data_IF_743209055321
#
_entry.id   IF_743209055321
#
_cell.length_a   1.000
_cell.length_b   1.000
_cell.length_c   1.000
_cell.angle_alpha   90.00
_cell.angle_beta   90.00
_cell.angle_gamma   90.00
#
_symmetry.space_group_name_H-M   'P 1'
#
loop_
_entity.id
_entity.type
_entity.pdbx_description
1 polymer ?
#
# COMPACT_ATOMS: atom_id res chain seq x y z
N UNK A 1 35.87 -13.10 55.77
CA UNK A 1 35.88 -14.11 54.10
C UNK A 1 34.53 -14.44 53.39
N UNK A 2 34.20 -14.63 52.32
CA UNK A 2 34.49 -13.61 51.51
C UNK A 2 33.36 -13.21 50.46
N UNK A 3 33.28 -11.51 50.32
CA UNK A 3 32.01 -11.45 49.47
C UNK A 3 31.85 -11.60 47.92
N UNK A 4 30.96 -12.41 47.36
CA UNK A 4 31.16 -12.87 46.12
C UNK A 4 30.31 -11.66 45.22
N UNK A 5 31.10 -10.86 44.74
CA UNK A 5 30.55 -9.90 43.88
C UNK A 5 30.75 -9.79 41.95
N UNK A 6 29.42 -10.25 41.52
CA UNK A 6 28.84 -10.54 40.39
C UNK A 6 28.85 -9.48 39.67
N UNK A 7 30.53 -8.65 38.68
CA UNK A 7 29.83 -7.19 38.18
C UNK A 7 29.05 -7.92 36.67
N UNK A 8 27.76 -7.20 36.66
CA UNK A 8 26.98 -7.58 35.34
C UNK A 8 27.52 -6.06 34.41
N UNK A 9 27.98 -6.68 33.42
CA UNK A 9 28.63 -6.22 32.14
C UNK A 9 27.40 -5.37 31.54
N UNK A 10 27.02 -3.98 31.63
CA UNK A 10 26.08 -3.04 30.56
C UNK A 10 26.78 -3.17 29.42
N UNK A 11 26.03 -3.56 28.34
CA UNK A 11 26.59 -3.05 27.09
C UNK A 11 26.23 -1.88 26.78
N UNK A 12 26.41 -0.61 25.84
CA UNK A 12 26.10 0.24 25.71
C UNK A 12 25.19 0.40 24.57
N UNK A 13 23.66 0.51 25.04
CA UNK A 13 22.54 0.74 23.86
C UNK A 13 23.04 2.25 23.58
N UNK A 14 23.63 2.12 22.20
CA UNK A 14 23.28 3.27 21.62
C UNK A 14 24.00 3.53 19.32
N UNK A 15 23.90 2.77 19.36
CA UNK A 15 24.88 2.67 17.87
C UNK A 15 24.10 2.66 17.04
N UNK A 16 22.61 1.33 17.24
CA UNK A 16 21.81 1.17 15.89
C UNK A 16 21.10 1.56 15.35
N UNK A 17 21.01 2.77 16.00
CA UNK A 17 19.71 4.19 15.25
C UNK A 17 20.58 4.67 14.38
N UNK A 18 21.71 5.45 14.96
CA UNK A 18 22.41 6.04 13.84
C UNK A 18 23.28 5.31 12.51
N UNK A 19 23.15 4.11 12.50
CA UNK A 19 23.42 3.09 11.37
C UNK A 19 22.40 2.91 10.44
N UNK A 20 20.96 2.95 11.18
CA UNK A 20 20.01 2.66 10.33
C UNK A 20 19.42 4.09 9.93
N UNK A 21 20.04 4.93 10.25
CA UNK A 21 19.56 6.32 9.85
C UNK A 21 20.28 6.91 8.23
N UNK A 22 21.96 6.59 8.88
CA UNK A 22 23.05 6.76 7.38
C UNK A 22 22.38 5.84 6.20
N UNK A 23 22.20 4.65 6.91
CA UNK A 23 21.58 3.26 5.42
C UNK A 23 20.51 4.21 4.88
N UNK A 24 19.28 4.68 5.67
CA UNK A 24 18.26 4.98 4.60
C UNK A 24 18.68 6.11 4.19
N UNK A 25 19.51 7.12 4.76
CA UNK A 25 19.81 8.49 3.75
C UNK A 25 20.64 8.38 2.60
N UNK A 26 21.24 6.90 2.40
CA UNK A 26 22.37 7.01 1.40
C UNK A 26 21.71 5.95 0.38
N UNK A 27 20.10 5.50 0.69
CA UNK A 27 19.19 4.50 -0.14
C UNK A 27 18.40 5.37 -0.74
N UNK A 28 18.28 7.12 -0.08
CA UNK A 28 17.54 8.19 -0.58
C UNK A 28 18.27 9.04 -1.68
N UNK A 29 19.50 9.18 -1.20
CA UNK A 29 20.54 9.25 -2.07
C UNK A 29 20.75 8.98 -3.46
N UNK A 30 20.54 7.43 -3.46
CA UNK A 30 21.01 6.59 -4.58
C UNK A 30 19.83 6.51 -5.43
N UNK A 31 18.74 6.58 -5.17
CA UNK A 31 17.28 7.27 -5.54
C UNK A 31 17.48 7.99 -6.14
N UNK A 32 17.12 9.23 -6.02
CA UNK A 32 17.45 10.44 -6.50
C UNK A 32 18.34 10.60 -7.40
N UNK A 33 19.74 10.10 -7.37
CA UNK A 33 20.44 10.08 -8.69
C UNK A 33 20.20 9.22 -9.46
N UNK A 34 19.68 8.00 -9.62
CA UNK A 34 18.88 7.32 -10.09
C UNK A 34 17.53 8.20 -11.37
N UNK A 35 17.44 9.72 -10.52
CA UNK A 35 15.99 10.00 -10.70
C UNK A 35 16.55 11.13 -11.63
N UNK A 36 17.82 11.67 -11.43
CA UNK A 36 18.07 13.33 -12.20
C UNK A 36 18.97 13.27 -13.40
N UNK A 37 18.82 11.50 -13.99
CA UNK A 37 19.86 11.05 -15.30
C UNK A 37 19.17 10.80 -16.62
N UNK A 38 18.08 12.15 -17.18
CA UNK A 38 17.14 11.96 -18.45
C UNK A 38 17.29 13.30 -18.79
N UNK A 39 18.55 14.22 -19.26
CA UNK A 39 18.38 15.30 -19.91
C UNK A 39 19.36 15.78 -20.77
N UNK A 40 19.44 14.64 -21.90
CA UNK A 40 20.79 15.34 -22.79
C UNK A 40 19.64 15.49 -24.33
N UNK A 41 19.47 17.31 -24.12
CA UNK A 41 19.34 17.23 -25.46
C UNK A 41 20.10 16.90 -26.20
N UNK A 42 19.73 16.28 -27.41
CA UNK A 42 20.71 16.26 -28.67
C UNK A 42 19.74 17.23 -29.82
N UNK A 43 20.45 18.44 -30.06
CA UNK A 43 20.29 19.32 -31.12
C UNK A 43 20.27 18.29 -32.40
N UNK A 44 19.39 18.30 -33.15
CA UNK A 44 19.55 17.94 -34.40
C UNK A 44 19.15 19.29 -35.39
N UNK A 45 20.23 19.67 -36.20
CA UNK A 45 19.66 20.38 -37.42
C UNK A 45 18.75 20.58 -38.31
N UNK A 46 18.08 21.40 -38.22
CA UNK A 46 16.87 21.28 -39.93
C UNK A 46 17.64 21.14 -40.76
N UNK A 47 17.19 20.29 -41.64
CA UNK A 47 17.70 20.23 -43.04
C UNK A 47 16.58 21.17 -43.87
N UNK A 48 17.21 21.94 -44.44
CA UNK A 48 15.99 23.11 -45.35
C UNK A 48 15.12 22.15 -46.28
N UNK A 49 13.95 22.38 -46.65
CA UNK A 49 13.03 22.71 -47.63
C UNK A 49 13.42 21.93 -48.74
N UNK A 50 13.04 20.95 -49.46
CA UNK A 50 12.45 20.43 -50.87
C UNK A 50 11.02 20.09 -51.01
N UNK A 51 10.38 21.71 -51.05
CA UNK A 51 8.76 21.49 -51.52
C UNK A 51 8.86 20.99 -52.98
N UNK A 52 8.11 19.83 -54.00
CA UNK A 52 8.13 19.34 -54.83
C UNK A 52 7.03 18.06 -54.41
N UNK A 53 5.33 18.51 -54.54
CA UNK A 53 5.08 17.43 -55.02
C UNK A 53 4.86 17.42 -56.59
N UNK A 54 4.06 16.87 -57.44
CA UNK A 54 3.54 16.03 -57.39
C UNK A 54 3.30 14.96 -58.64
N UNK A 55 3.63 13.62 -58.47
CA UNK A 55 3.38 12.35 -59.13
C UNK A 55 2.44 11.25 -59.05
N UNK A 56 1.65 11.22 -58.29
CA UNK A 56 0.38 10.16 -59.21
C UNK A 56 0.99 9.24 -60.13
N UNK A 57 1.64 8.14 -59.37
CA UNK A 57 1.62 6.69 -60.61
C UNK A 57 1.22 5.36 -59.66
N UNK A 58 -0.21 5.12 -60.16
CA UNK A 58 -0.08 3.51 -59.60
C UNK A 58 -1.66 2.76 -58.92
N UNK A 59 -2.74 3.83 -58.97
CA UNK A 59 -4.43 3.59 -58.59
C UNK A 59 -4.66 2.33 -59.47
N UNK A 60 -3.68 1.28 -59.81
CA UNK A 60 -4.40 0.51 -60.76
C UNK A 60 -4.89 -1.04 -60.65
N UNK A 61 -4.34 -1.37 -59.53
CA UNK A 61 -4.35 -3.11 -58.68
C UNK A 61 -5.43 -2.26 -57.27
N UNK A 62 -6.28 -2.41 -57.00
CA UNK A 62 -6.51 -2.40 -55.52
C UNK A 62 -6.34 -4.45 -55.13
N UNK A 63 -4.87 -4.12 -55.09
CA UNK A 63 -4.66 -5.66 -54.33
C UNK A 63 -5.10 -5.24 -52.77
N UNK A 64 -5.89 -6.41 -52.63
CA UNK A 64 -6.59 -6.73 -51.50
C UNK A 64 -5.13 -6.86 -50.30
N UNK A 65 -5.17 -5.98 -49.53
CA UNK A 65 -4.17 -5.71 -48.42
C UNK A 65 -3.29 -6.86 -48.11
N UNK A 66 -2.23 -6.79 -48.02
CA UNK A 66 -1.43 -8.06 -47.61
C UNK A 66 -1.80 -9.03 -46.44
N UNK A 67 -1.67 -9.94 -45.40
CA UNK A 67 -1.44 -10.46 -44.00
C UNK A 67 -1.03 -9.36 -43.59
N UNK A 68 0.55 -9.10 -44.07
CA UNK A 68 2.04 -8.11 -43.43
C UNK A 68 0.93 -6.68 -43.03
N UNK A 69 0.36 -6.35 -44.23
CA UNK A 69 -0.23 -4.83 -44.29
C UNK A 69 -1.57 -4.85 -43.16
N UNK A 70 -2.21 -5.68 -43.06
CA UNK A 70 -3.01 -5.81 -41.92
C UNK A 70 -2.83 -6.08 -40.32
N UNK A 71 -1.31 -6.91 -40.48
CA UNK A 71 -0.57 -7.32 -39.51
C UNK A 71 0.19 -5.65 -38.46
N UNK A 72 0.49 -5.47 -39.62
CA UNK A 72 1.06 -3.84 -39.40
C UNK A 72 0.08 -2.64 -38.65
N UNK A 73 -0.88 -2.74 -39.59
CA UNK A 73 -1.96 -1.58 -39.27
C UNK A 73 -2.55 -1.81 -37.84
N UNK A 74 -2.94 -3.47 -37.53
CA UNK A 74 -3.20 -3.62 -36.26
C UNK A 74 -2.23 -3.71 -35.21
N UNK A 75 -1.42 -3.23 -35.29
CA UNK A 75 0.10 -2.93 -34.90
C UNK A 75 0.22 -1.12 -34.30
N UNK A 76 -0.04 -1.08 -35.47
CA UNK A 76 -0.27 0.71 -35.38
C UNK A 76 -1.02 1.20 -34.07
N UNK A 77 -2.00 0.42 -33.85
CA UNK A 77 -2.75 0.93 -32.54
C UNK A 77 -2.45 0.60 -31.47
N UNK A 78 -1.00 -0.03 -31.44
CA UNK A 78 -0.27 -0.63 -29.96
C UNK A 78 0.37 0.33 -29.51
N UNK A 79 1.47 1.10 -30.63
CA UNK A 79 2.65 1.60 -30.69
C UNK A 79 2.67 3.00 -30.74
N UNK A 80 1.56 3.75 -30.69
CA UNK A 80 1.46 4.93 -31.15
C UNK A 80 1.79 5.73 -30.03
N UNK A 81 3.40 6.66 -29.62
CA UNK A 81 3.97 7.16 -28.87
C UNK A 81 3.34 8.27 -28.43
N UNK A 82 2.12 8.92 -28.72
CA UNK A 82 2.04 9.77 -28.48
C UNK A 82 0.15 9.68 -28.23
N UNK A 83 0.03 8.54 -28.23
CA UNK A 83 -1.82 8.44 -27.70
C UNK A 83 -1.78 6.72 -26.66
N UNK A 84 -3.06 6.98 -25.99
CA UNK A 84 -2.82 5.82 -25.39
C UNK A 84 -3.04 4.70 -26.58
N UNK A 85 -2.46 3.13 -26.07
CA UNK A 85 -2.88 2.21 -26.82
C UNK A 85 -4.17 1.55 -26.95
N UNK A 86 -4.65 1.52 -28.25
CA UNK A 86 -6.27 0.97 -28.58
C UNK A 86 -6.13 -0.45 -28.82
N UNK A 87 -5.99 -1.20 -27.58
CA UNK A 87 -5.97 -2.45 -27.30
C UNK A 87 -6.88 -2.91 -27.70
N UNK A 88 -8.71 -2.48 -28.01
CA UNK A 88 -9.79 -3.19 -28.54
C UNK A 88 -9.67 -2.76 -29.83
N UNK A 89 -9.17 -2.08 -30.61
CA UNK A 89 -9.45 -1.75 -32.45
C UNK A 89 -8.05 -2.96 -32.83
N UNK A 90 -7.04 -3.00 -31.87
CA UNK A 90 -5.54 -4.08 -32.17
C UNK A 90 -6.54 -5.08 -32.43
N UNK A 91 -6.76 -5.75 -31.21
CA UNK A 91 -7.63 -7.14 -31.08
C UNK A 91 -8.35 -7.25 -32.46
N UNK A 92 -9.37 -6.28 -32.55
CA UNK A 92 -9.98 -6.68 -33.97
C UNK A 92 -9.83 -6.75 -35.11
N UNK A 93 -8.86 -6.20 -35.43
CA UNK A 93 -7.91 -6.13 -36.79
C UNK A 93 -6.91 -7.53 -36.44
N UNK A 94 -6.44 -7.85 -35.56
CA UNK A 94 -5.78 -9.41 -35.64
C UNK A 94 -6.83 -10.39 -35.91
N UNK A 95 -8.06 -9.92 -35.47
CA UNK A 95 -8.97 -10.97 -35.25
C UNK A 95 -9.81 -11.00 -36.46
N UNK A 96 -9.69 -10.10 -37.30
CA UNK A 96 -9.94 -10.07 -38.74
C UNK A 96 -8.75 -11.14 -39.74
N UNK A 97 -7.27 -10.63 -39.53
CA UNK A 97 -6.58 -10.71 -40.00
C UNK A 97 -6.79 -12.56 -39.95
N UNK A 98 -6.78 -13.06 -38.94
CA UNK A 98 -6.59 -14.50 -38.01
C UNK A 98 -7.52 -15.42 -39.21
N UNK A 99 -9.09 -14.57 -39.26
CA UNK A 99 -9.98 -15.34 -39.61
C UNK A 99 -10.06 -15.34 -41.76
N UNK A 100 -9.47 -14.04 -41.70
CA UNK A 100 -9.42 -13.67 -43.57
C UNK A 100 -8.53 -14.89 -43.91
N UNK A 101 -6.87 -14.97 -43.21
CA UNK A 101 -5.89 -15.52 -43.57
C UNK A 101 -5.33 -16.79 -42.64
N UNK A 102 -5.93 -17.78 -42.60
CA UNK A 102 -5.71 -18.87 -41.48
C UNK A 102 -4.79 -19.10 -41.64
N UNK A 103 -4.26 -19.76 -42.64
CA UNK A 103 -3.14 -20.10 -42.84
C UNK A 103 -1.48 -18.96 -43.93
N UNK A 104 -1.81 -18.01 -42.94
CA UNK A 104 -1.35 -16.50 -43.28
C UNK A 104 -0.33 -16.86 -42.59
N UNK A 105 1.48 -16.70 -42.88
CA UNK A 105 2.66 -16.39 -42.01
C UNK A 105 2.22 -15.55 -40.78
N UNK A 106 1.90 -14.48 -41.04
CA UNK A 106 1.36 -13.54 -39.64
C UNK A 106 0.08 -14.05 -38.73
N UNK A 107 -0.19 -15.44 -39.06
CA UNK A 107 -1.63 -15.52 -38.63
C UNK A 107 -1.33 -15.96 -37.11
N UNK A 108 -0.08 -16.92 -37.15
CA UNK A 108 0.52 -17.13 -35.32
C UNK A 108 0.93 -16.24 -34.55
N UNK A 109 1.50 -14.97 -35.13
CA UNK A 109 1.45 -13.86 -34.67
C UNK A 109 1.05 -13.18 -34.50
N UNK A 110 -0.46 -13.06 -34.85
CA UNK A 110 -1.62 -12.08 -34.82
C UNK A 110 -2.43 -12.95 -33.28
N UNK A 111 -2.21 -14.10 -33.31
CA UNK A 111 -2.89 -15.29 -32.45
C UNK A 111 -2.00 -15.16 -30.69
N UNK A 112 -0.83 -14.76 -30.97
CA UNK A 112 -0.15 -14.56 -29.86
C UNK A 112 0.03 -13.40 -29.36
N UNK A 113 -0.28 -12.08 -30.09
CA UNK A 113 -0.74 -10.98 -29.44
C UNK A 113 -1.72 -10.78 -29.07
N UNK A 114 -2.76 -11.39 -29.59
CA UNK A 114 -4.06 -11.42 -29.41
C UNK A 114 -4.44 -11.81 -27.74
N UNK A 115 -4.18 -12.89 -27.91
CA UNK A 115 -3.60 -14.03 -26.46
C UNK A 115 -2.67 -13.10 -25.32
N UNK A 116 -1.78 -11.95 -25.60
CA UNK A 116 -1.03 -10.72 -25.20
C UNK A 116 -2.13 -9.93 -24.63
N UNK A 117 -2.96 -9.09 -25.54
CA UNK A 117 -3.79 -8.42 -25.30
C UNK A 117 -4.80 -8.97 -24.27
N UNK A 118 -5.41 -10.14 -24.04
CA UNK A 118 -6.45 -10.73 -23.46
C UNK A 118 -5.95 -10.61 -22.02
N UNK A 119 -4.47 -11.60 -21.92
CA UNK A 119 -4.05 -11.68 -20.53
C UNK A 119 -3.76 -10.12 -19.90
N UNK A 120 -3.34 -9.34 -20.72
CA UNK A 120 -3.23 -7.89 -19.83
C UNK A 120 -4.56 -7.58 -19.80
N UNK A 121 -5.79 -7.73 -20.25
CA UNK A 121 -6.97 -7.31 -19.89
C UNK A 121 -7.58 -8.07 -18.56
N UNK A 122 -7.29 -9.10 -18.62
CA UNK A 122 -7.40 -10.40 -17.30
C UNK A 122 -6.84 -9.84 -16.18
N UNK A 123 -5.29 -9.40 -16.15
CA UNK A 123 -4.98 -8.82 -15.21
C UNK A 123 -4.45 -7.56 -14.55
N UNK A 124 -5.17 -6.89 -15.38
CA UNK A 124 -5.92 -5.19 -15.05
C UNK A 124 -7.52 -5.25 -13.97
N UNK A 125 -8.00 -6.65 -14.50
CA UNK A 125 -9.27 -6.53 -13.85
C UNK A 125 -9.05 -7.20 -12.35
N UNK A 126 -8.05 -8.17 -12.61
CA UNK A 126 -8.06 -8.41 -11.35
C UNK A 126 -6.82 -7.75 -10.28
N UNK A 127 -6.11 -6.99 -10.73
CA UNK A 127 -5.43 -5.87 -10.22
C UNK A 127 -6.44 -4.86 -9.47
N UNK A 128 -7.50 -4.34 -10.01
CA UNK A 128 -8.44 -3.56 -9.86
C UNK A 128 -9.74 -4.49 -8.48
N UNK A 129 -9.74 -5.72 -8.94
CA UNK A 129 -10.42 -6.36 -7.67
C UNK A 129 -9.53 -6.47 -6.30
N UNK A 130 -8.21 -7.13 -6.57
CA UNK A 130 -7.38 -7.35 -5.45
C UNK A 130 -7.26 -5.28 -4.81
N UNK A 131 -7.42 -4.57 -5.69
CA UNK A 131 -7.17 -3.40 -4.89
C UNK A 131 -8.66 -3.23 -3.98
N UNK A 132 -9.77 -3.62 -4.53
CA UNK A 132 -10.82 -3.18 -3.87
C UNK A 132 -11.12 -3.47 -2.90
N UNK A 133 -10.70 -5.37 -2.89
CA UNK A 133 -10.59 -5.93 -1.56
C UNK A 133 -9.69 -5.65 -0.61
N UNK A 134 -8.16 -5.03 -1.00
CA UNK A 134 -7.63 -4.92 -0.06
C UNK A 134 -7.82 -3.44 0.40
N UNK A 135 -8.77 -2.24 -0.20
CA UNK A 135 -9.32 -1.21 0.72
C UNK A 135 -10.72 -1.38 1.52
N UNK A 136 -11.05 -2.78 0.86
CA UNK A 136 -12.59 -2.88 1.75
C UNK A 136 -12.05 -3.56 2.94
N UNK A 137 -11.15 -4.76 3.01
CA UNK A 137 -10.50 -4.70 4.70
C UNK A 137 -9.81 -4.18 4.93
N UNK A 138 -9.17 -3.17 4.59
CA UNK A 138 -8.51 -2.15 5.28
C UNK A 138 -9.46 -0.93 6.33
N UNK A 139 -10.69 -0.82 5.46
CA UNK A 139 -12.10 0.01 6.32
C UNK A 139 -12.41 -1.29 7.12
N UNK A 140 -12.33 -2.26 7.13
CA UNK A 140 -13.01 -3.31 7.89
C UNK A 140 -11.98 -3.08 9.57
N UNK A 141 -10.76 -3.32 9.04
CA UNK A 141 -9.73 -3.60 9.99
C UNK A 141 -9.45 -1.66 10.70
N UNK A 142 -9.98 -0.77 10.37
CA UNK A 142 -10.38 0.29 10.64
C UNK A 142 -11.00 0.63 11.67
N UNK A 143 -12.46 -0.65 11.35
CA UNK A 143 -13.14 -0.04 12.23
C UNK A 143 -13.24 -0.89 13.41
N UNK A 144 -12.56 -2.05 13.54
CA UNK A 144 -12.43 -2.98 14.43
C UNK A 144 -11.17 -2.22 15.18
N UNK A 145 -10.60 -1.12 14.90
CA UNK A 145 -9.02 -1.25 15.72
C UNK A 145 -9.90 0.06 16.39
N UNK A 146 -10.75 1.01 16.14
CA UNK A 146 -11.41 1.89 16.17
C UNK A 146 -12.57 1.64 17.63
N UNK A 147 -13.52 0.25 17.60
CA UNK A 147 -14.01 -0.22 17.92
C UNK A 147 -13.43 -0.95 19.59
N UNK A 148 -12.20 -1.42 19.32
CA UNK A 148 -10.93 -1.89 20.23
C UNK A 148 -10.97 -0.53 21.29
N UNK A 149 -10.28 0.36 20.64
CA UNK A 149 -10.13 1.69 21.37
C UNK A 149 -10.62 1.88 21.93
N UNK A 150 -12.04 2.26 21.91
CA UNK A 150 -13.16 2.95 22.42
C UNK A 150 -13.75 1.57 23.35
N UNK A 151 -13.19 0.16 23.69
CA UNK A 151 -13.93 -0.74 24.35
C UNK A 151 -12.80 -0.40 25.21
N UNK A 152 -11.32 -0.12 24.95
CA UNK A 152 -10.65 0.22 26.02
C UNK A 152 -10.89 1.10 26.67
N UNK A 153 -10.50 2.13 26.54
CA UNK A 153 -11.16 3.23 26.75
C UNK A 153 -12.46 3.46 28.15
N UNK A 154 -13.58 2.91 27.61
CA UNK A 154 -14.80 2.56 28.20
C UNK A 154 -14.09 1.67 29.52
N UNK A 155 -13.40 0.54 29.47
CA UNK A 155 -13.15 -0.11 30.57
C UNK A 155 -11.93 0.34 31.38
N UNK A 156 -11.15 1.72 30.78
CA UNK A 156 -10.45 2.03 31.89
C UNK A 156 -11.31 3.39 32.15
N UNK A 157 -12.27 3.10 31.97
CA UNK A 157 -12.88 4.87 32.81
C UNK A 157 -13.49 4.45 33.89
N UNK A 158 -14.35 2.73 33.78
CA UNK A 158 -15.41 1.63 34.47
C UNK A 158 -14.24 1.92 35.73
N UNK A 159 -13.18 1.05 35.30
CA UNK A 159 -12.12 0.59 36.18
C UNK A 159 -11.59 2.13 37.17
N UNK A 160 -11.63 3.40 36.35
CA UNK A 160 -11.10 4.09 37.19
C UNK A 160 -11.92 4.56 38.36
N UNK A 161 -13.14 5.03 37.90
CA UNK A 161 -14.27 5.28 38.57
C UNK A 161 -14.46 3.92 40.08
N UNK A 162 -14.54 2.81 39.53
CA UNK A 162 -14.54 1.86 40.74
C UNK A 162 -13.04 2.07 41.45
N UNK A 163 -12.10 2.22 41.12
CA UNK A 163 -10.90 2.36 42.03
C UNK A 163 -11.10 3.52 43.12
N UNK A 164 -11.79 4.94 42.39
CA UNK A 164 -12.02 5.93 43.30
C UNK A 164 -13.47 5.49 44.33
N UNK A 165 -14.14 4.80 43.96
CA UNK A 165 -15.27 4.21 45.52
C UNK A 165 -14.64 3.34 45.85
N UNK A 166 -13.76 2.47 45.58
CA UNK A 166 -13.33 1.52 46.57
C UNK A 166 -12.56 2.05 47.61
N UNK A 167 -11.63 3.38 47.09
CA UNK A 167 -11.02 4.19 48.07
C UNK A 167 -11.29 4.84 49.15
N UNK A 168 -12.96 5.24 48.72
CA UNK A 168 -13.79 6.28 49.59
C UNK A 168 -14.28 5.58 50.47
N UNK A 169 -15.09 4.15 50.15
CA UNK A 169 -15.34 3.33 50.79
C UNK A 169 -14.56 3.06 52.10
N UNK A 170 -13.31 2.30 51.24
CA UNK A 170 -11.88 2.41 52.07
C UNK A 170 -11.51 3.36 53.65
N UNK A 171 -11.87 4.49 52.76
CA UNK A 171 -11.36 5.87 54.71
C UNK A 171 -12.70 5.48 54.98
N UNK A 172 -13.84 5.65 54.07
CA UNK A 172 -15.04 5.78 55.35
C UNK A 172 -14.72 4.91 56.34
N UNK A 173 -14.70 3.33 55.93
CA UNK A 173 -14.75 2.17 56.80
C UNK A 173 -13.26 2.66 58.05
N UNK A 174 -12.23 3.14 57.58
CA UNK A 174 -11.07 3.33 58.43
C UNK A 174 -11.80 4.32 59.04
N UNK A 175 -12.61 5.29 59.26
CA UNK A 175 -13.14 6.47 60.18
C UNK A 175 -14.07 5.73 61.18
N UNK A 176 -15.07 4.71 60.70
CA UNK A 176 -16.38 4.01 61.12
C UNK A 176 -15.28 3.08 61.86
N UNK A 177 -14.06 2.09 61.79
CA UNK A 177 -13.25 1.31 63.00
C UNK A 177 -12.73 2.28 64.21
N UNK A 178 -12.37 3.62 63.43
CA UNK A 178 -11.50 4.35 64.68
C UNK A 178 -12.63 4.99 65.64
N UNK A 179 -14.03 5.28 65.37
CA UNK A 179 -15.10 5.54 66.32
C UNK A 179 -15.72 3.87 67.17
N UNK A 180 -15.93 2.94 66.72
CA UNK A 180 -16.32 1.59 67.34
C UNK A 180 -15.02 1.37 68.35
N UNK A 181 -14.03 1.93 68.08
CA UNK A 181 -12.46 1.59 69.06
C UNK A 181 -13.03 2.47 70.43
N UNK A 182 -13.39 4.34 69.84
CA UNK A 182 -13.46 4.94 70.29
C UNK A 182 -14.60 4.66 71.81
N UNK A 183 -15.51 4.29 71.42
CA UNK A 183 -16.76 3.63 72.00
C UNK A 183 -16.22 2.24 72.76
N UNK A 184 -15.75 1.68 72.26
CA UNK A 184 -15.15 0.18 72.77
C UNK A 184 -14.47 0.96 74.43
N UNK A 185 -13.43 2.00 74.41
CA UNK A 185 -12.80 2.50 75.40
C UNK A 185 -13.91 3.38 76.38
N UNK A 186 -14.59 3.38 75.67
CA UNK A 186 -15.65 4.69 76.85
C UNK A 186 -16.69 3.33 77.53
N UNK A 187 -17.09 2.41 76.73
CA UNK A 187 -17.47 1.97 77.71
C UNK A 187 -16.76 0.95 78.78
N UNK A 188 -15.71 0.54 78.40
CA UNK A 188 -14.66 -0.16 79.46
C UNK A 188 -14.38 0.49 80.45
N UNK A 189 -14.14 2.17 80.34
CA UNK A 189 -13.85 3.01 81.63
C UNK A 189 -15.29 3.07 82.40
N UNK A 190 -16.32 3.39 81.59
CA UNK A 190 -17.95 3.15 82.30
C UNK A 190 -17.81 1.66 83.71
N UNK A 191 -17.53 0.77 82.60
CA UNK A 191 -17.62 -0.64 83.51
C UNK A 191 -16.29 -0.80 84.73
N UNK A 192 -15.85 -0.02 84.39
CA UNK A 192 -14.46 0.29 85.66
C UNK A 192 -14.73 0.93 86.75
N UNK A 193 -16.00 2.16 86.15
CA UNK A 193 -16.31 2.76 87.10
C UNK A 193 -17.21 2.12 87.95
N UNK A 194 -18.16 1.50 87.34
CA UNK A 194 -19.47 0.68 87.75
C UNK A 194 -18.57 -0.36 88.92
N UNK A 195 -17.53 -0.82 89.13
CA UNK A 195 -16.88 -2.62 90.02
C UNK A 195 -16.57 -1.96 90.97
#
# INVERSE_FOLDING_TARGET
MEKSARAKWTKPAGTGRALAGIRRLAAVFMIAALLGGCATKSVIPPAETSARAPETVGNLFKTEPSDRDLFEEALSYLSNQQKEPNYKEARLRLEKLVREHPDGKWTPAAGAVIACIQKMAELQNQLRLDKQRAQNDHGKLAREMEGLRDGIRQTEEKYSAELIRLQQENEQLKKDIQQLKNLEIQLEKREKMLR
#
